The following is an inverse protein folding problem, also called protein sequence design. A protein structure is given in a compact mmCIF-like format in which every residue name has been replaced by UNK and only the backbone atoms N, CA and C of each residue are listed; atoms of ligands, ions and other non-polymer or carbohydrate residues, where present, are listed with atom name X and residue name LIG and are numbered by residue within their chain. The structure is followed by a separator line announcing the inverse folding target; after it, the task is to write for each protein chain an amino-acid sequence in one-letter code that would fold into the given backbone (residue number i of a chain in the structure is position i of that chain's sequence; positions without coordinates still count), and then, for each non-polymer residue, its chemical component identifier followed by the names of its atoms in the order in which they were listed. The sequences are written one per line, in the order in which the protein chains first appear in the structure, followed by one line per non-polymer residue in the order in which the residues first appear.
data_IF_546414720330
#
_entry.id   IF_546414720330
#
_cell.length_a   1.000
_cell.length_b   1.000
_cell.length_c   1.000
_cell.angle_alpha   90.00
_cell.angle_beta   90.00
_cell.angle_gamma   90.00
#
_symmetry.space_group_name_H-M   'P 1'
#
loop_
_entity.id
_entity.type
_entity.pdbx_description
1 polymer ?
#
# COMPACT_ATOMS: atom_id res chain seq x y z
N UNK A 1 -11.87 -63.53 12.81
CA UNK A 1 -10.78 -62.66 12.83
C UNK A 1 -10.05 -61.71 11.82
N UNK A 2 -9.78 -62.11 10.38
CA UNK A 2 -9.07 -61.26 9.77
C UNK A 2 -9.83 -60.14 8.95
N UNK A 3 -10.91 -59.72 9.30
CA UNK A 3 -11.81 -58.36 9.20
C UNK A 3 -11.14 -57.25 10.08
N UNK A 4 -11.55 -57.81 11.51
CA UNK A 4 -11.19 -56.42 12.57
C UNK A 4 -9.62 -56.48 12.14
N UNK A 5 -8.51 -57.74 11.88
CA UNK A 5 -7.17 -56.84 12.04
C UNK A 5 -6.97 -56.13 10.55
N UNK A 6 -7.69 -56.99 9.93
CA UNK A 6 -7.69 -55.84 8.40
C UNK A 6 -7.76 -53.74 8.67
N UNK A 7 -9.10 -54.20 9.16
CA UNK A 7 -9.61 -52.43 9.56
C UNK A 7 -8.73 -51.72 10.58
N UNK A 8 -7.85 -52.57 11.43
CA UNK A 8 -6.83 -51.70 12.68
C UNK A 8 -5.74 -51.72 12.10
N UNK A 9 -5.01 -52.76 10.63
CA UNK A 9 -4.04 -52.14 9.87
C UNK A 9 -4.38 -51.16 9.14
N UNK A 10 -5.79 -50.86 8.22
CA UNK A 10 -5.87 -49.72 7.68
C UNK A 10 -5.64 -48.59 8.19
N UNK A 11 -6.33 -48.64 9.44
CA UNK A 11 -6.87 -47.36 10.19
C UNK A 11 -4.50 -46.72 10.48
N UNK A 12 -4.12 -47.94 11.16
CA UNK A 12 -2.89 -47.40 10.92
C UNK A 12 -1.47 -46.72 9.79
N UNK A 13 -2.32 -47.47 8.72
CA UNK A 13 -1.54 -47.07 7.74
C UNK A 13 -1.78 -45.69 7.25
N UNK A 14 -3.48 -44.94 7.16
CA UNK A 14 -4.13 -43.84 7.11
C UNK A 14 -3.60 -43.23 8.28
N UNK A 15 -3.26 -43.04 9.71
CA UNK A 15 -2.82 -42.15 10.34
C UNK A 15 -1.58 -42.02 10.17
N UNK A 16 -0.24 -43.14 9.71
CA UNK A 16 0.95 -42.74 9.48
C UNK A 16 1.34 -41.84 8.04
N UNK A 17 0.57 -41.88 7.26
CA UNK A 17 0.25 -41.39 6.19
C UNK A 17 0.22 -39.54 6.24
N UNK A 18 -0.91 -39.54 6.91
CA UNK A 18 -1.03 -38.51 7.36
C UNK A 18 -0.34 -37.55 8.33
N UNK A 19 0.78 -38.63 9.46
CA UNK A 19 2.11 -37.56 10.04
C UNK A 19 2.51 -37.31 8.69
N UNK A 20 3.01 -38.38 7.92
CA UNK A 20 4.33 -37.84 6.76
C UNK A 20 3.76 -36.88 6.04
N UNK A 21 2.95 -36.43 6.35
CA UNK A 21 2.05 -34.95 4.99
C UNK A 21 2.27 -33.64 5.60
N UNK A 22 1.57 -33.91 7.12
CA UNK A 22 1.92 -32.88 7.86
C UNK A 22 3.66 -32.46 7.93
N UNK A 23 4.24 -33.45 8.21
CA UNK A 23 5.75 -32.86 8.10
C UNK A 23 6.49 -31.99 7.25
N UNK A 24 5.84 -32.42 5.88
CA UNK A 24 5.91 -32.09 4.93
C UNK A 24 5.61 -30.82 4.83
N UNK A 25 4.33 -30.28 5.13
CA UNK A 25 3.54 -28.95 4.57
C UNK A 25 4.08 -28.03 5.41
N UNK A 26 4.66 -28.63 6.67
CA UNK A 26 5.33 -27.73 7.89
C UNK A 26 6.63 -26.77 7.23
N UNK A 27 7.64 -28.39 6.78
CA UNK A 27 8.78 -27.49 6.01
C UNK A 27 8.77 -26.80 4.96
N UNK A 28 7.63 -26.90 3.75
CA UNK A 28 7.36 -25.67 2.73
C UNK A 28 6.83 -24.39 3.57
N UNK A 29 6.03 -24.03 4.14
CA UNK A 29 5.95 -22.91 4.86
C UNK A 29 6.91 -22.15 5.43
N UNK A 30 8.11 -22.45 5.65
CA UNK A 30 9.68 -22.22 6.55
C UNK A 30 10.30 -21.57 5.58
N UNK A 31 10.32 -22.05 4.50
CA UNK A 31 10.93 -21.98 2.99
C UNK A 31 10.92 -20.50 1.59
N UNK A 32 8.88 -20.32 2.12
CA UNK A 32 8.55 -19.30 0.93
C UNK A 32 8.94 -18.11 2.30
N UNK A 33 8.74 -17.68 3.52
CA UNK A 33 8.37 -17.10 3.91
C UNK A 33 10.17 -16.09 4.06
N UNK A 34 10.94 -17.34 4.26
CA UNK A 34 12.58 -16.57 4.66
C UNK A 34 13.62 -15.85 3.94
N UNK A 35 13.15 -15.33 2.33
CA UNK A 35 13.82 -14.58 1.57
C UNK A 35 13.43 -13.13 1.93
N UNK A 36 12.10 -13.26 2.30
CA UNK A 36 11.61 -11.19 2.75
C UNK A 36 12.27 -11.15 3.93
N UNK A 37 12.67 -11.88 5.24
CA UNK A 37 13.60 -11.12 6.21
C UNK A 37 15.21 -10.81 5.71
N UNK A 38 15.39 -11.17 4.82
CA UNK A 38 16.90 -11.29 4.55
C UNK A 38 17.26 -9.56 3.73
N UNK A 39 16.30 -9.74 2.74
CA UNK A 39 16.49 -8.53 2.01
C UNK A 39 16.19 -7.16 2.96
N UNK A 40 15.64 -7.40 4.12
CA UNK A 40 15.67 -6.21 5.17
C UNK A 40 16.60 -6.09 5.81
N UNK A 41 17.38 -6.98 6.12
CA UNK A 41 18.75 -6.68 6.66
C UNK A 41 19.34 -6.40 5.99
N UNK A 42 19.80 -6.52 4.69
CA UNK A 42 20.64 -5.75 3.85
C UNK A 42 20.36 -4.98 3.89
N UNK A 43 19.46 -3.85 3.70
CA UNK A 43 18.64 -2.89 3.49
C UNK A 43 19.33 -1.81 4.65
N UNK A 44 19.40 -2.36 5.87
CA UNK A 44 19.87 -2.06 7.35
C UNK A 44 21.05 -1.93 7.59
N UNK A 45 21.89 -2.73 6.48
CA UNK A 45 23.60 -2.80 7.02
C UNK A 45 24.16 -2.52 5.73
N UNK A 46 23.47 -1.24 4.83
CA UNK A 46 24.23 -0.26 3.85
C UNK A 46 24.52 1.58 4.57
N UNK A 47 24.99 1.11 5.69
CA UNK A 47 25.76 2.00 6.82
C UNK A 47 26.36 3.49 5.47
N UNK A 48 27.38 2.48 5.17
CA UNK A 48 28.15 3.39 4.20
C UNK A 48 28.18 4.14 2.96
N UNK A 49 26.56 4.11 2.39
CA UNK A 49 25.74 4.93 1.66
C UNK A 49 25.34 6.09 2.47
N UNK A 50 24.46 6.02 3.42
CA UNK A 50 24.11 6.70 4.57
C UNK A 50 25.38 7.56 5.02
N UNK A 51 26.46 7.52 5.07
CA UNK A 51 27.61 8.36 5.75
C UNK A 51 28.19 9.04 4.63
N UNK A 52 27.71 8.44 3.62
CA UNK A 52 28.48 9.15 2.12
C UNK A 52 27.15 10.02 1.68
N UNK A 53 26.35 9.79 1.64
CA UNK A 53 24.83 10.53 1.17
C UNK A 53 25.16 12.12 2.80
N UNK A 54 25.24 11.70 3.70
CA UNK A 54 25.62 12.59 4.84
C UNK A 54 26.44 14.07 4.60
N UNK A 55 27.77 13.03 4.18
CA UNK A 55 28.99 13.84 3.92
C UNK A 55 28.81 14.36 3.14
N UNK A 56 27.84 14.43 1.73
CA UNK A 56 27.49 15.52 0.65
C UNK A 56 26.28 16.31 1.14
N UNK A 57 25.94 15.97 1.98
CA UNK A 57 24.71 17.22 2.57
C UNK A 57 25.47 18.28 3.41
N UNK A 58 26.93 17.56 3.99
CA UNK A 58 27.75 18.65 4.98
C UNK A 58 28.33 19.54 3.66
N UNK A 59 28.86 19.22 2.95
CA UNK A 59 29.48 19.61 1.93
C UNK A 59 29.06 20.92 1.18
N UNK A 60 27.38 20.64 0.72
CA UNK A 60 26.33 21.53 0.63
C UNK A 60 25.73 21.83 1.35
N UNK A 61 25.85 22.76 2.22
CA UNK A 61 24.79 23.28 2.89
C UNK A 61 23.86 23.91 1.97
N UNK A 62 22.41 23.57 2.27
CA UNK A 62 21.49 24.40 1.44
C UNK A 62 21.62 25.93 2.72
N UNK A 63 22.06 26.95 1.60
CA UNK A 63 22.03 28.53 2.20
C UNK A 63 20.55 28.40 2.85
N UNK A 64 20.14 28.22 3.62
CA UNK A 64 19.25 29.00 4.52
C UNK A 64 19.58 30.59 4.35
N UNK A 65 18.67 31.07 3.23
CA UNK A 65 19.02 32.49 2.89
C UNK A 65 17.87 32.54 4.15
N UNK A 66 18.66 33.59 4.72
CA UNK A 66 18.43 33.83 6.40
C UNK A 66 16.83 34.56 6.58
N UNK A 67 16.51 33.46 7.04
CA UNK A 67 15.24 33.27 7.73
C UNK A 67 16.01 33.30 9.43
N UNK A 68 15.43 34.72 9.59
CA UNK A 68 15.20 34.82 10.83
C UNK A 68 14.80 34.04 12.33
N UNK A 69 15.59 33.57 12.73
CA UNK A 69 14.89 32.64 13.22
C UNK A 69 13.84 32.85 14.30
N UNK A 70 12.28 32.36 14.66
CA UNK A 70 11.27 32.69 14.52
C UNK A 70 11.14 33.43 16.19
N UNK A 71 11.28 34.56 16.62
CA UNK A 71 10.97 35.07 17.89
C UNK A 71 9.76 34.48 18.63
N UNK A 72 9.76 34.11 20.14
CA UNK A 72 8.91 33.39 20.63
C UNK A 72 7.11 34.44 20.05
N UNK A 73 7.07 35.43 19.81
CA UNK A 73 5.74 35.79 19.12
C UNK A 73 5.55 34.76 17.58
N UNK A 74 6.32 35.01 17.10
CA UNK A 74 6.35 33.80 15.59
C UNK A 74 6.14 32.35 16.10
N UNK A 75 5.95 32.10 16.88
CA UNK A 75 5.71 30.61 17.14
C UNK A 75 4.31 30.43 17.97
N UNK A 76 4.04 31.20 18.72
CA UNK A 76 2.76 31.68 19.22
C UNK A 76 1.58 31.67 17.71
N UNK A 77 2.68 32.53 16.99
CA UNK A 77 1.14 32.69 15.55
C UNK A 77 1.69 31.29 14.95
N UNK A 78 2.20 30.64 14.55
CA UNK A 78 2.58 29.47 13.92
C UNK A 78 1.40 28.07 14.50
N UNK A 79 1.56 28.46 16.18
CA UNK A 79 0.44 27.14 17.23
C UNK A 79 -0.82 27.82 16.67
N UNK A 80 -1.17 28.80 16.64
CA UNK A 80 -2.59 29.59 16.77
C UNK A 80 -2.56 29.38 15.29
N UNK A 81 -1.88 29.20 14.05
CA UNK A 81 -2.36 28.96 13.08
C UNK A 81 -2.57 27.71 12.31
N UNK A 82 -2.12 26.46 13.16
CA UNK A 82 -1.81 25.12 13.48
C UNK A 82 -3.35 25.00 14.47
N UNK A 83 -3.38 25.82 15.08
CA UNK A 83 -4.36 25.38 16.02
C UNK A 83 -5.99 25.40 15.54
N UNK A 84 -5.59 26.90 14.21
CA UNK A 84 -7.18 27.55 14.13
C UNK A 84 -7.43 26.42 12.79
N UNK A 85 -6.66 25.71 12.12
CA UNK A 85 -6.84 25.40 10.78
C UNK A 85 -6.56 23.95 10.96
N UNK A 86 -6.29 23.60 12.21
CA UNK A 86 -6.75 22.06 12.25
C UNK A 86 -7.82 22.01 12.40
N UNK A 87 -8.36 20.09 11.80
CA UNK A 87 -9.87 20.38 11.72
C UNK A 87 -9.45 18.41 12.11
N UNK A 88 -9.66 18.27 13.67
CA UNK A 88 -8.99 16.97 14.04
C UNK A 88 -10.34 15.60 13.63
N UNK A 89 -11.19 16.12 13.41
CA UNK A 89 -12.42 15.24 12.44
C UNK A 89 -11.86 14.58 11.10
N UNK A 90 -11.39 15.28 10.28
CA UNK A 90 -10.79 15.41 9.03
C UNK A 90 -9.64 14.56 9.07
N UNK A 91 -8.29 15.74 9.95
CA UNK A 91 -7.65 14.84 10.01
C UNK A 91 -6.98 13.96 10.60
N UNK A 92 -7.88 13.26 11.58
CA UNK A 92 -8.09 12.06 12.27
C UNK A 92 -8.57 11.27 11.56
N UNK A 93 -9.56 11.27 10.48
CA UNK A 93 -10.57 10.53 10.50
C UNK A 93 -10.35 9.58 9.01
N UNK A 94 -9.14 9.36 8.34
CA UNK A 94 -8.41 8.70 7.26
C UNK A 94 -7.85 7.36 8.06
N UNK A 95 -8.75 6.38 7.03
CA UNK A 95 -8.28 5.25 7.20
C UNK A 95 -6.66 5.15 6.82
N UNK A 96 -5.62 3.89 7.20
CA UNK A 96 -4.69 3.54 6.75
C UNK A 96 -4.69 3.54 4.53
N UNK A 97 -5.79 3.21 4.33
CA UNK A 97 -5.62 2.96 3.18
C UNK A 97 -6.17 4.37 2.29
N UNK A 98 -6.31 5.28 2.94
CA UNK A 98 -6.55 6.43 2.37
C UNK A 98 -5.57 7.54 2.59
N UNK A 99 -4.67 7.13 3.58
CA UNK A 99 -3.27 7.89 4.23
C UNK A 99 -2.44 8.22 2.96
N UNK A 100 -2.06 7.79 1.67
CA UNK A 100 -1.81 7.43 1.16
C UNK A 100 -2.25 8.57 -0.02
N UNK A 101 -3.66 8.58 -0.19
CA UNK A 101 -3.98 9.90 -0.96
C UNK A 101 -3.89 10.89 -0.53
N UNK A 102 -3.45 11.50 0.37
CA UNK A 102 -3.51 12.69 0.75
C UNK A 102 -1.89 13.30 1.02
N UNK A 103 -1.03 12.09 1.20
CA UNK A 103 0.30 11.90 0.85
C UNK A 103 0.53 12.24 -0.67
N UNK A 104 -0.01 12.23 -1.83
CA UNK A 104 0.40 12.34 -2.95
C UNK A 104 -0.62 12.94 -3.67
N UNK A 105 -1.66 14.14 -2.98
CA UNK A 105 -2.69 14.73 -4.00
C UNK A 105 -2.23 16.07 -4.50
N UNK A 106 -0.91 15.99 -5.22
CA UNK A 106 -0.50 16.53 -5.76
C UNK A 106 0.70 15.87 -7.07
N UNK A 107 0.74 14.61 -6.49
CA UNK A 107 1.71 13.62 -7.09
C UNK A 107 0.88 12.58 -7.68
N UNK A 108 0.20 13.37 -8.76
CA UNK A 108 -0.78 12.37 -9.39
C UNK A 108 -0.21 10.89 -10.47
N UNK A 109 1.32 10.87 -11.02
CA UNK A 109 2.11 10.16 -10.90
C UNK A 109 2.73 8.98 -10.06
N UNK A 110 2.56 9.21 -8.78
CA UNK A 110 2.98 8.26 -7.66
C UNK A 110 1.79 7.67 -7.40
N UNK A 111 0.90 8.72 -7.34
CA UNK A 111 -0.68 8.43 -7.30
C UNK A 111 -1.16 7.17 -8.21
N UNK A 112 -0.83 6.95 -8.84
CA UNK A 112 -1.29 6.25 -10.16
C UNK A 112 0.00 4.92 -10.12
N UNK A 113 0.92 4.80 -9.65
CA UNK A 113 2.08 3.88 -9.33
C UNK A 113 1.47 3.15 -7.71
N UNK A 114 0.72 4.01 -7.01
CA UNK A 114 0.35 3.34 -5.57
C UNK A 114 -1.14 2.56 -6.32
N UNK A 115 -1.95 3.28 -6.79
CA UNK A 115 -3.22 2.95 -7.06
C UNK A 115 -3.15 1.09 -7.79
N UNK A 116 -2.34 1.31 -9.12
CA UNK A 116 -1.92 -0.03 -9.90
C UNK A 116 -1.40 -1.64 -9.38
N UNK A 117 -0.75 -0.96 -7.68
CA UNK A 117 -0.98 -2.30 -6.75
C UNK A 117 -1.46 -2.68 -5.92
N UNK A 118 -2.59 -2.31 -6.27
CA UNK A 118 -4.28 -2.34 -5.60
C UNK A 118 -4.58 -3.53 -5.94
N UNK A 119 -5.29 -4.12 -4.96
CA UNK A 119 -6.04 -5.41 -5.55
C UNK A 119 -7.71 -4.68 -6.24
N UNK A 120 -8.56 -5.61 -6.83
CA UNK A 120 -9.37 -4.51 -7.80
C UNK A 120 -10.33 -4.54 -6.00
N UNK A 121 -10.60 -5.46 -5.22
CA UNK A 121 -11.63 -4.98 -4.05
C UNK A 121 -11.11 -3.84 -3.03
N UNK A 122 -9.95 -3.74 -2.58
CA UNK A 122 -9.28 -2.45 -2.36
C UNK A 122 -9.52 -1.57 -3.03
N UNK A 123 -8.96 -1.37 -4.21
CA UNK A 123 -9.00 0.09 -5.08
C UNK A 123 -10.28 0.57 -5.69
N UNK A 124 -11.60 -0.35 -5.27
CA UNK A 124 -12.91 0.36 -4.97
C UNK A 124 -13.45 0.95 -3.67
N UNK A 125 -12.41 0.98 -2.50
CA UNK A 125 -12.70 1.87 -0.99
C UNK A 125 -12.06 2.86 -1.01
N UNK A 126 -10.92 2.88 -1.38
CA UNK A 126 -10.01 3.25 -1.62
C UNK A 126 -10.03 5.42 -2.10
N UNK A 127 -10.32 6.56 -1.55
CA UNK A 127 -10.63 7.26 -2.15
C UNK A 127 -10.05 8.30 -3.24
N UNK A 128 -8.57 7.89 -3.80
CA UNK A 128 -8.20 8.59 -4.56
C UNK A 128 -7.30 7.45 -5.98
N UNK A 129 -8.57 6.55 -5.61
CA UNK A 129 -8.51 5.02 -6.90
C UNK A 129 -9.39 4.63 -7.24
N UNK A 130 -9.97 4.40 -8.92
CA UNK A 130 -10.73 3.59 -9.53
C UNK A 130 -11.00 2.35 -9.99
N UNK A 131 -11.80 1.27 -10.32
CA UNK A 131 -11.80 0.19 -11.25
C UNK A 131 -12.05 0.50 -11.96
N UNK A 132 -11.04 0.68 -13.51
CA UNK A 132 -11.83 0.81 -14.69
C UNK A 132 -12.00 -1.11 -14.93
N UNK A 133 -12.80 -0.63 -15.78
CA UNK A 133 -13.55 -1.79 -16.74
C UNK A 133 -13.69 -3.27 -15.88
N UNK A 134 -13.68 -3.15 -14.53
CA UNK A 134 -13.65 -4.18 -13.39
C UNK A 134 -12.56 -4.63 -13.14
N UNK A 135 -11.25 -4.53 -13.95
CA UNK A 135 -9.68 -4.94 -13.93
C UNK A 135 -8.83 -4.17 -13.54
N UNK A 136 -8.81 -2.91 -13.62
CA UNK A 136 -7.54 -1.81 -14.22
C UNK A 136 -7.60 -1.17 -13.00
N UNK A 137 -6.76 -0.99 -11.80
CA UNK A 137 -6.67 0.15 -11.23
C UNK A 137 -5.84 1.37 -10.96
N UNK A 138 -6.37 2.04 -11.19
CA UNK A 138 -5.78 3.79 -11.51
C UNK A 138 -6.33 4.67 -10.63
N UNK A 139 -5.14 5.76 -10.63
CA UNK A 139 -5.62 6.76 -10.10
C UNK A 139 -6.88 7.86 -10.75
N UNK A 140 -7.76 8.45 -9.79
CA UNK A 140 -9.28 9.05 -10.19
C UNK A 140 -9.96 9.14 -8.99
N UNK A 141 -11.33 9.49 -9.38
CA UNK A 141 -12.07 10.14 -8.30
C UNK A 141 -13.28 9.82 -9.17
N UNK A 142 -14.74 10.46 -8.49
CA UNK A 142 -15.78 10.36 -8.33
C UNK A 142 -16.04 10.93 -10.17
N UNK A 143 -15.35 11.90 -10.50
CA UNK A 143 -15.07 11.98 -12.12
C UNK A 143 -14.72 11.45 -13.12
N UNK A 144 -14.00 10.46 -12.62
CA UNK A 144 -13.32 9.53 -13.49
C UNK A 144 -12.06 9.32 -13.07
N UNK A 145 -11.16 8.79 -14.44
CA UNK A 145 -9.55 8.64 -14.14
C UNK A 145 -8.88 10.29 -13.81
N UNK A 146 -7.30 9.94 -13.31
CA UNK A 146 -7.04 11.38 -13.64
C UNK A 146 -5.99 11.30 -14.74
N UNK A 147 -5.69 10.35 -15.48
CA UNK A 147 -5.27 9.89 -16.52
C UNK A 147 -6.38 9.88 -17.77
N UNK A 148 -5.95 10.32 -19.34
CA UNK A 148 -6.17 10.40 -20.17
C UNK A 148 -5.53 8.96 -20.27
N UNK A 149 -6.06 7.56 -20.52
CA UNK A 149 -5.36 6.12 -20.71
C UNK A 149 -5.58 6.61 -22.46
N UNK A 150 -4.22 6.56 -22.98
CA UNK A 150 -3.82 6.59 -24.42
C UNK A 150 -4.43 5.74 -25.75
N UNK A 151 -5.50 4.53 -24.74
CA UNK A 151 -6.19 3.77 -25.62
C UNK A 151 -7.45 4.24 -25.70
N UNK A 152 -8.00 5.14 -25.22
CA UNK A 152 -9.88 5.65 -25.28
C UNK A 152 -10.06 7.15 -25.43
N UNK A 153 -9.90 8.25 -26.02
CA UNK A 153 -10.89 9.01 -25.86
C UNK A 153 -12.03 9.27 -24.89
N UNK A 154 -12.22 10.23 -24.10
CA UNK A 154 -13.45 10.64 -23.55
C UNK A 154 -14.52 10.59 -24.84
N UNK A 155 -15.55 9.42 -24.50
CA UNK A 155 -16.58 9.80 -25.92
C UNK A 155 -17.35 8.40 -25.01
N UNK A 156 -16.57 6.94 -25.43
CA UNK A 156 -17.68 5.93 -25.30
C UNK A 156 -16.76 4.24 -24.90
N UNK A 157 -17.62 3.82 -24.14
CA UNK A 157 -17.45 2.68 -23.28
C UNK A 157 -16.37 1.97 -22.70
N UNK A 158 -16.44 2.99 -21.33
CA UNK A 158 -15.95 2.25 -20.25
C UNK A 158 -16.76 2.60 -18.94
N UNK A 159 -16.78 1.36 -18.19
CA UNK A 159 -17.54 2.02 -17.02
C UNK A 159 -16.31 1.66 -15.69
N UNK A 160 -16.58 2.02 -14.59
CA UNK A 160 -15.79 1.99 -13.28
C UNK A 160 -16.48 2.12 -12.37
N UNK A 161 -15.58 1.45 -11.16
CA UNK A 161 -16.20 1.41 -9.72
C UNK A 161 -15.34 2.60 -8.49
N UNK A 162 -16.10 3.60 -8.00
CA UNK A 162 -15.26 4.69 -7.01
C UNK A 162 -15.87 4.44 -5.85
N UNK A 163 -15.65 3.89 -4.67
CA UNK A 163 -16.29 3.70 -3.28
C UNK A 163 -17.38 2.74 -3.58
N UNK A 164 -17.43 2.16 -4.05
CA UNK A 164 -17.88 0.50 -4.74
C UNK A 164 -19.49 1.09 -5.67
N UNK A 165 -19.46 2.03 -5.75
CA UNK A 165 -20.44 2.99 -7.25
C UNK A 165 -19.74 2.53 -8.42
N UNK A 166 -20.92 1.97 -9.08
CA UNK A 166 -20.70 2.26 -10.25
C UNK A 166 -20.75 3.41 -11.08
N UNK A 167 -20.12 3.69 -12.55
CA UNK A 167 -20.27 5.00 -12.97
C UNK A 167 -19.97 4.72 -14.39
N UNK A 168 -20.43 5.16 -15.59
CA UNK A 168 -20.85 4.88 -16.95
C UNK A 168 -21.66 4.28 -17.34
N UNK A 169 -21.90 3.99 -18.37
CA UNK A 169 -22.32 2.80 -19.55
C UNK A 169 -21.97 1.56 -18.99
N UNK A 170 -23.06 0.71 -18.77
CA UNK A 170 -23.04 -0.79 -18.26
C UNK A 170 -22.57 -1.05 -16.57
N UNK A 171 -23.01 0.22 -15.87
CA UNK A 171 -23.41 0.14 -14.64
C UNK A 171 -24.99 0.00 -14.59
#
# INVERSE_FOLDING_TARGET
MGILVYKVLLGVLVISVMMAMLDRSILIFIEENLPYVQKQHEAFLNKKELDKQIKDLKSNPIKEEGGVAPTMSDRNEMIINSLANAEPGRDMGHTYADSFCRATTNAITTQEEKCKKLTPYNCKQVDCCILLNGAKCVSGGQDGPNFFHEDKKVGDDYHYYYKNKCYGEGC
#
